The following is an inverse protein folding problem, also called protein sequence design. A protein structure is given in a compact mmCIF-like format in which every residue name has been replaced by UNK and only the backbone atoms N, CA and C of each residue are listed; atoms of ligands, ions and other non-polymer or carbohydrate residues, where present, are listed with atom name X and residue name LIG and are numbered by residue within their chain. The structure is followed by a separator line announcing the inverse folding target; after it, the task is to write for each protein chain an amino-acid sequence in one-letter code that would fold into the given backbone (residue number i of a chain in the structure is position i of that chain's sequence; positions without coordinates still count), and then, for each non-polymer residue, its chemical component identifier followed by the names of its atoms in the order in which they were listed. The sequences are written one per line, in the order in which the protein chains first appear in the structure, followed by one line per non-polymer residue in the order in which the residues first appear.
data_IF_445691461670
#
_entry.id   IF_445691461670
#
_cell.length_a   1.000
_cell.length_b   1.000
_cell.length_c   1.000
_cell.angle_alpha   90.00
_cell.angle_beta   90.00
_cell.angle_gamma   90.00
#
_symmetry.space_group_name_H-M   'P 1'
#
loop_
_entity.id
_entity.type
_entity.pdbx_description
1 polymer ?
#
# COMPACT_ATOMS: atom_id res chain seq x y z
N UNK A 1 13.57 -21.09 -31.74
CA UNK A 1 13.02 -21.43 -29.67
C UNK A 1 13.21 -22.60 -29.11
N UNK A 2 14.17 -23.18 -28.69
CA UNK A 2 14.26 -24.21 -27.77
C UNK A 2 12.76 -24.68 -27.71
N UNK A 3 12.98 -25.98 -27.60
CA UNK A 3 11.31 -26.56 -26.98
C UNK A 3 11.69 -26.65 -25.35
N UNK A 4 11.05 -25.77 -24.80
CA UNK A 4 10.47 -26.27 -23.40
C UNK A 4 10.16 -27.66 -22.95
N UNK A 5 11.28 -28.36 -22.21
CA UNK A 5 11.16 -29.76 -21.68
C UNK A 5 9.88 -30.37 -21.03
N UNK A 6 9.23 -30.80 -21.10
CA UNK A 6 8.05 -31.51 -20.47
C UNK A 6 8.03 -32.86 -19.37
N UNK A 7 7.12 -32.93 -18.79
CA UNK A 7 7.03 -34.15 -18.08
C UNK A 7 6.73 -35.38 -18.74
N UNK A 8 6.52 -35.49 -19.83
CA UNK A 8 6.33 -36.87 -20.81
C UNK A 8 8.07 -36.69 -21.77
N UNK A 9 9.22 -36.20 -21.32
CA UNK A 9 10.09 -36.08 -22.11
C UNK A 9 11.20 -36.42 -20.69
N UNK A 10 10.83 -36.45 -19.71
CA UNK A 10 10.90 -36.98 -18.36
C UNK A 10 10.95 -38.52 -18.61
N UNK A 11 9.79 -38.59 -18.61
CA UNK A 11 8.89 -40.08 -18.19
C UNK A 11 10.08 -41.00 -19.44
N UNK A 12 10.02 -40.41 -20.28
CA UNK A 12 10.83 -41.05 -21.55
C UNK A 12 12.00 -41.54 -21.30
N UNK A 13 12.79 -40.71 -20.20
CA UNK A 13 14.31 -40.52 -20.24
C UNK A 13 13.99 -41.75 -19.07
N UNK A 14 13.49 -41.42 -18.12
CA UNK A 14 13.53 -42.38 -16.93
C UNK A 14 13.18 -43.08 -17.06
N UNK A 15 12.35 -43.91 -18.06
CA UNK A 15 11.64 -45.06 -18.49
C UNK A 15 10.15 -45.89 -17.67
N UNK A 16 9.62 -44.51 -16.90
CA UNK A 16 8.45 -44.61 -16.07
C UNK A 16 7.60 -44.04 -16.89
N UNK A 17 6.04 -44.43 -16.13
CA UNK A 17 5.28 -43.63 -16.49
C UNK A 17 5.10 -41.89 -16.33
N UNK A 18 4.29 -41.42 -17.02
CA UNK A 18 4.12 -39.75 -16.50
C UNK A 18 3.42 -39.74 -15.24
N UNK A 19 2.52 -40.35 -14.72
CA UNK A 19 1.81 -40.58 -13.79
C UNK A 19 3.19 -40.65 -12.22
N UNK A 20 4.06 -41.52 -12.70
CA UNK A 20 5.20 -41.72 -11.29
C UNK A 20 5.78 -40.36 -11.64
N UNK A 21 6.30 -39.82 -12.86
CA UNK A 21 7.22 -38.56 -12.75
C UNK A 21 6.23 -37.54 -12.34
N UNK A 22 4.92 -37.36 -12.72
CA UNK A 22 4.33 -36.84 -11.80
C UNK A 22 3.89 -36.53 -10.23
N UNK A 23 4.15 -37.38 -9.60
CA UNK A 23 4.46 -37.76 -8.45
C UNK A 23 5.01 -37.62 -7.88
N UNK A 24 6.67 -38.25 -8.42
CA UNK A 24 7.80 -38.24 -7.71
C UNK A 24 7.91 -36.32 -7.88
N UNK A 25 7.79 -35.21 -8.99
CA UNK A 25 7.55 -33.76 -9.11
C UNK A 25 7.02 -33.39 -8.21
N UNK A 26 6.04 -33.72 -7.87
CA UNK A 26 5.29 -33.10 -6.95
C UNK A 26 5.11 -33.81 -5.47
N UNK A 27 6.01 -33.95 -4.82
CA UNK A 27 6.35 -35.09 -3.84
C UNK A 27 4.95 -35.77 -3.47
N UNK A 28 4.12 -36.38 -4.59
CA UNK A 28 3.05 -37.15 -3.74
C UNK A 28 3.38 -38.43 -3.53
N UNK A 29 2.15 -39.07 -2.89
CA UNK A 29 2.51 -40.43 -2.37
C UNK A 29 2.47 -41.40 -4.08
N UNK A 30 2.48 -42.84 -3.39
CA UNK A 30 3.27 -43.85 -4.41
C UNK A 30 4.31 -43.56 -5.12
N UNK A 31 5.34 -42.98 -5.02
CA UNK A 31 6.31 -43.75 -5.57
C UNK A 31 7.51 -43.49 -4.54
N UNK A 32 8.26 -44.64 -4.57
CA UNK A 32 9.78 -44.63 -3.38
C UNK A 32 10.25 -43.81 -3.66
N UNK A 33 10.69 -43.66 -2.41
CA UNK A 33 12.36 -41.88 -2.13
C UNK A 33 13.60 -42.44 -3.09
N UNK A 34 13.82 -43.86 -3.38
CA UNK A 34 15.10 -44.15 -4.55
C UNK A 34 14.38 -43.81 -5.87
N UNK A 35 12.96 -43.96 -6.37
CA UNK A 35 12.66 -43.66 -7.68
C UNK A 35 12.13 -42.08 -7.84
N UNK A 36 12.18 -41.67 -6.15
CA UNK A 36 11.70 -40.35 -7.00
C UNK A 36 13.25 -39.75 -6.92
N UNK A 37 13.80 -39.53 -6.15
CA UNK A 37 15.48 -39.35 -6.27
C UNK A 37 16.11 -39.33 -7.35
N UNK A 38 15.66 -40.38 -8.08
CA UNK A 38 16.26 -40.91 -9.24
C UNK A 38 15.72 -39.45 -10.49
N UNK A 39 14.11 -39.93 -10.38
CA UNK A 39 13.40 -38.65 -11.39
C UNK A 39 14.28 -36.95 -11.15
N UNK A 40 14.11 -36.56 -9.96
CA UNK A 40 14.56 -35.62 -9.27
C UNK A 40 16.08 -35.04 -10.02
N UNK A 41 16.97 -35.88 -10.04
CA UNK A 41 18.11 -35.80 -10.47
C UNK A 41 18.53 -35.67 -11.96
N UNK A 42 17.66 -36.71 -12.91
CA UNK A 42 17.30 -36.50 -14.01
C UNK A 42 16.76 -35.63 -14.50
N UNK A 43 15.75 -35.45 -14.03
CA UNK A 43 15.36 -33.43 -14.43
C UNK A 43 16.08 -32.88 -14.44
N UNK A 44 16.63 -32.76 -13.01
CA UNK A 44 17.66 -31.34 -12.71
C UNK A 44 19.21 -31.73 -14.06
N UNK A 45 19.41 -32.79 -14.57
CA UNK A 45 20.31 -32.83 -15.40
C UNK A 45 20.40 -32.84 -16.54
N UNK A 46 18.66 -32.78 -17.26
CA UNK A 46 17.87 -32.40 -18.57
C UNK A 46 17.37 -31.00 -18.33
N UNK A 47 17.57 -30.21 -17.26
CA UNK A 47 17.21 -29.03 -17.15
C UNK A 47 15.31 -28.75 -17.18
N UNK A 48 15.05 -29.45 -16.89
CA UNK A 48 13.62 -29.43 -16.70
C UNK A 48 13.30 -28.46 -15.61
N UNK A 49 12.63 -27.13 -15.77
CA UNK A 49 12.11 -25.98 -14.77
C UNK A 49 10.64 -26.54 -14.80
N UNK A 50 9.64 -26.89 -13.90
CA UNK A 50 8.65 -27.28 -13.74
C UNK A 50 7.71 -25.85 -14.15
N UNK A 51 6.85 -26.50 -14.85
CA UNK A 51 5.99 -25.65 -15.34
C UNK A 51 4.85 -24.95 -14.51
N UNK A 52 4.99 -24.03 -13.68
CA UNK A 52 4.22 -23.77 -12.66
C UNK A 52 2.47 -23.17 -13.24
N UNK A 53 2.40 -22.65 -14.41
CA UNK A 53 1.37 -22.47 -15.04
C UNK A 53 0.74 -24.22 -15.18
N UNK A 54 1.20 -25.40 -15.39
CA UNK A 54 0.38 -26.43 -15.53
C UNK A 54 0.30 -26.96 -14.20
N UNK A 55 0.61 -26.69 -13.58
CA UNK A 55 1.01 -26.91 -11.95
C UNK A 55 0.15 -26.13 -11.21
N UNK A 56 -0.76 -24.99 -11.72
CA UNK A 56 -1.72 -24.51 -10.97
C UNK A 56 -2.96 -24.69 -11.99
N UNK A 57 -2.76 -25.62 -12.89
CA UNK A 57 -3.89 -26.00 -13.59
C UNK A 57 -4.65 -27.20 -12.83
N UNK A 58 -3.29 -28.04 -12.63
CA UNK A 58 -3.71 -28.86 -11.94
C UNK A 58 -3.91 -29.16 -10.51
N UNK A 59 -3.44 -27.81 -9.70
CA UNK A 59 -3.83 -27.72 -8.41
C UNK A 59 -5.16 -26.73 -7.74
N UNK A 60 -5.22 -25.78 -8.86
CA UNK A 60 -6.04 -24.56 -8.68
C UNK A 60 -4.95 -23.60 -8.09
N UNK A 61 -3.89 -24.02 -7.38
CA UNK A 61 -3.54 -22.93 -7.01
C UNK A 61 -2.29 -22.65 -7.89
N UNK A 62 -2.18 -20.89 -7.80
CA UNK A 62 -1.19 -20.45 -8.91
C UNK A 62 0.13 -19.82 -8.14
N UNK A 63 -0.10 -19.91 -6.64
CA UNK A 63 0.76 -19.33 -5.70
C UNK A 63 1.33 -17.81 -6.12
N UNK A 64 0.48 -16.92 -6.86
CA UNK A 64 0.57 -15.90 -7.12
C UNK A 64 -0.88 -15.00 -6.00
N UNK A 65 -0.12 -13.60 -6.18
CA UNK A 65 -0.42 -12.86 -5.24
C UNK A 65 -0.76 -10.87 -6.25
N UNK A 66 -1.74 -10.15 -6.43
CA UNK A 66 -2.16 -8.99 -6.62
C UNK A 66 -1.61 -8.14 -5.66
N UNK A 67 -0.52 -7.22 -6.23
CA UNK A 67 -0.40 -6.15 -5.16
C UNK A 67 -0.12 -4.93 -6.36
N UNK A 68 -2.01 -3.87 -5.72
CA UNK A 68 -2.05 -3.20 -6.77
C UNK A 68 -2.05 -1.55 -5.64
N UNK A 69 -1.19 -0.48 -6.12
CA UNK A 69 -1.03 0.48 -5.23
C UNK A 69 -1.06 2.10 -6.49
N UNK A 70 -1.40 3.47 -5.99
CA UNK A 70 -1.56 4.62 -6.80
C UNK A 70 -0.42 4.51 -7.23
N UNK A 71 1.14 5.08 -6.33
CA UNK A 71 1.75 5.35 -7.21
C UNK A 71 2.98 4.55 -6.08
N UNK A 72 4.30 3.29 -6.97
CA UNK A 72 5.11 2.52 -6.32
C UNK A 72 6.43 3.73 -6.31
N UNK A 73 6.53 4.88 -6.69
CA UNK A 73 7.39 5.67 -6.38
C UNK A 73 7.46 6.92 -5.25
N UNK A 74 6.03 6.34 -4.78
CA UNK A 74 6.10 7.07 -3.14
C UNK A 74 6.28 6.25 -2.18
N UNK A 75 7.07 6.52 -1.69
CA UNK A 75 7.90 5.89 -0.55
C UNK A 75 6.95 5.08 0.84
N UNK A 76 5.70 5.73 1.08
CA UNK A 76 4.96 5.04 1.47
C UNK A 76 4.40 3.65 0.99
N UNK A 77 3.81 3.77 -0.16
CA UNK A 77 3.63 2.55 -0.70
C UNK A 77 4.97 1.32 -0.84
N UNK A 78 5.72 1.84 -1.18
CA UNK A 78 7.18 1.14 -1.50
C UNK A 78 7.53 -0.01 -0.11
N UNK A 79 7.27 0.97 1.08
CA UNK A 79 7.41 0.42 2.10
C UNK A 79 6.37 -0.71 2.69
N UNK A 80 5.54 -0.36 2.13
CA UNK A 80 4.17 -1.29 2.35
C UNK A 80 4.36 -2.61 1.24
N UNK A 81 4.99 -2.39 -0.08
CA UNK A 81 5.22 -3.36 -0.88
C UNK A 81 6.12 -4.05 -0.40
N UNK A 82 7.33 -3.58 0.20
CA UNK A 82 8.24 -4.37 1.22
C UNK A 82 7.84 -5.35 1.89
N UNK A 83 7.10 -4.91 2.64
CA UNK A 83 6.48 -5.85 4.21
C UNK A 83 5.47 -6.63 3.15
N UNK A 84 4.50 -6.58 2.24
CA UNK A 84 3.94 -7.81 1.54
C UNK A 84 4.79 -8.24 0.82
N UNK A 85 6.30 -7.92 0.34
CA UNK A 85 7.09 -9.02 -0.13
C UNK A 85 8.25 -10.02 0.18
N UNK A 86 8.33 -9.38 1.13
CA UNK A 86 8.85 -10.15 2.10
C UNK A 86 8.38 -11.19 3.14
N UNK A 87 6.86 -10.96 2.96
CA UNK A 87 6.12 -12.14 3.72
C UNK A 87 5.94 -12.91 2.88
N UNK A 88 5.62 -12.80 1.20
CA UNK A 88 5.07 -13.54 -0.01
C UNK A 88 5.98 -14.37 -0.16
N UNK A 89 7.38 -14.06 0.17
CA UNK A 89 8.66 -15.07 -0.26
C UNK A 89 8.75 -15.76 0.81
N UNK A 90 8.61 -15.39 2.43
CA UNK A 90 8.38 -16.46 2.97
C UNK A 90 7.67 -17.56 3.12
N UNK A 91 6.53 -17.34 2.36
CA UNK A 91 5.34 -18.14 2.37
C UNK A 91 5.13 -18.82 0.44
N UNK A 92 6.63 -18.72 0.14
CA UNK A 92 6.29 -19.10 -1.46
C UNK A 92 5.46 -18.66 -2.53
N UNK A 93 4.80 -17.24 -2.62
CA UNK A 93 3.73 -16.66 -2.94
C UNK A 93 4.67 -15.70 -3.80
N UNK A 94 4.71 -15.73 -5.26
CA UNK A 94 4.94 -14.77 -6.40
C UNK A 94 3.87 -13.59 -5.79
N UNK A 95 4.27 -12.16 -6.77
CA UNK A 95 3.79 -10.88 -6.33
C UNK A 95 3.70 -10.19 -7.70
N UNK A 96 2.13 -10.02 -8.04
CA UNK A 96 2.04 -8.94 -9.58
C UNK A 96 1.81 -8.06 -8.32
N UNK A 97 3.56 -6.44 -8.54
CA UNK A 97 2.83 -5.26 -8.28
C UNK A 97 2.43 -4.48 -9.19
N UNK A 98 1.38 -3.60 -9.30
CA UNK A 98 0.71 -3.12 -10.27
C UNK A 98 0.52 -1.36 -10.46
N UNK A 99 1.24 -0.68 -10.48
CA UNK A 99 1.06 0.73 -10.51
C UNK A 99 -0.46 1.40 -11.43
N UNK A 100 -0.83 2.06 -10.53
CA UNK A 100 -2.11 2.52 -11.27
C UNK A 100 -2.39 4.27 -11.66
N UNK A 101 -0.89 4.95 -11.29
CA UNK A 101 -0.70 6.49 -11.37
C UNK A 101 -2.00 6.77 -10.72
N UNK A 102 -2.05 6.71 -9.83
CA UNK A 102 -3.75 7.73 -9.37
C UNK A 102 -5.15 7.72 -10.15
N UNK A 103 -4.58 6.67 -11.44
CA UNK A 103 -6.04 6.83 -11.98
C UNK A 103 -6.84 5.90 -12.09
N UNK A 104 -8.36 5.93 -12.09
CA UNK A 104 -9.11 4.88 -11.61
C UNK A 104 -9.93 3.92 -12.74
N UNK A 105 -8.70 4.53 -13.64
CA UNK A 105 -9.26 3.72 -15.60
C UNK A 105 -8.47 2.97 -15.19
N UNK A 106 -7.18 3.24 -15.38
CA UNK A 106 -5.67 2.07 -15.08
C UNK A 106 -6.27 1.05 -13.79
N UNK A 107 -6.65 1.39 -12.49
CA UNK A 107 -6.81 0.75 -11.20
C UNK A 107 -7.93 -0.73 -12.16
N UNK A 108 -9.10 -0.10 -12.45
CA UNK A 108 -9.89 -1.11 -13.42
C UNK A 108 -9.26 -2.15 -14.43
N UNK A 109 -8.31 -1.80 -14.80
CA UNK A 109 -7.54 -2.34 -16.21
C UNK A 109 -6.91 -3.32 -15.60
N UNK A 110 -6.18 -2.48 -14.28
CA UNK A 110 -5.18 -3.58 -13.44
C UNK A 110 -6.25 -4.51 -13.04
N UNK A 111 -6.82 -4.59 -12.21
CA UNK A 111 -7.95 -5.68 -11.75
C UNK A 111 -8.90 -6.76 -12.60
N UNK A 112 -9.01 -6.23 -13.68
CA UNK A 112 -9.40 -6.85 -14.63
C UNK A 112 -8.37 -7.93 -15.48
N UNK A 113 -7.18 -7.48 -15.44
CA UNK A 113 -5.57 -8.26 -15.86
C UNK A 113 -5.07 -9.47 -14.64
N UNK A 114 -5.65 -8.47 -13.51
CA UNK A 114 -5.18 -9.55 -12.52
C UNK A 114 -5.83 -10.67 -12.01
N UNK A 115 -7.17 -10.81 -12.67
CA UNK A 115 -8.36 -11.46 -12.55
C UNK A 115 -8.34 -12.14 -13.86
N UNK A 116 -7.69 -12.01 -14.99
CA UNK A 116 -7.79 -13.29 -16.22
C UNK A 116 -6.40 -13.77 -15.75
N UNK A 117 -5.42 -13.56 -14.87
CA UNK A 117 -4.47 -14.47 -14.65
C UNK A 117 -4.47 -15.10 -13.30
N UNK A 118 -5.97 -15.17 -13.13
CA UNK A 118 -6.50 -16.69 -11.71
C UNK A 118 -4.87 -16.31 -10.77
N UNK A 119 -5.47 -14.99 -10.38
CA UNK A 119 -4.58 -14.88 -9.01
C UNK A 119 -5.19 -15.11 -7.94
N UNK A 120 -4.44 -15.88 -6.70
CA UNK A 120 -5.37 -16.45 -5.54
C UNK A 120 -5.59 -15.12 -4.47
N UNK A 121 -5.47 -14.14 -4.54
CA UNK A 121 -5.85 -13.28 -4.13
C UNK A 121 -5.52 -11.69 -4.02
N UNK A 122 -6.13 -10.74 -3.53
CA UNK A 122 -5.48 -9.39 -3.98
C UNK A 122 -5.04 -8.27 -2.93
N UNK A 123 -4.20 -7.45 -2.91
CA UNK A 123 -3.85 -6.48 -1.93
C UNK A 123 -4.06 -5.47 -2.38
N UNK A 124 -4.90 -4.53 -2.24
CA UNK A 124 -5.38 -3.40 -2.78
C UNK A 124 -5.04 -1.89 -1.98
N UNK A 125 -3.91 -1.31 -2.22
CA UNK A 125 -3.43 0.26 -1.15
C UNK A 125 -4.38 0.99 -2.08
N UNK A 126 -4.92 2.12 -0.82
CA UNK A 126 -5.42 2.89 -1.23
C UNK A 126 -6.33 3.11 -2.51
N UNK A 127 -7.10 2.08 -2.66
CA UNK A 127 -7.93 2.46 -4.15
C UNK A 127 -8.62 4.04 -4.09
N UNK A 128 -8.59 4.30 -5.84
CA UNK A 128 -9.20 5.79 -6.25
C UNK A 128 -10.42 5.39 -6.93
N UNK A 129 -10.94 3.77 -6.53
CA UNK A 129 -12.64 3.82 -7.27
C UNK A 129 -13.57 4.12 -6.41
N UNK A 130 -14.76 4.66 -6.81
CA UNK A 130 -15.68 4.38 -6.54
C UNK A 130 -15.94 3.68 -5.23
N UNK A 131 -16.41 3.23 -4.27
CA UNK A 131 -17.10 2.30 -3.53
C UNK A 131 -17.43 1.48 -3.60
N UNK A 132 -19.23 2.00 -4.67
CA UNK A 132 -19.67 0.67 -5.45
C UNK A 132 -18.89 -0.14 -6.47
N UNK A 133 -17.90 0.36 -6.83
CA UNK A 133 -17.01 0.04 -8.19
C UNK A 133 -15.94 -0.85 -7.19
N UNK A 134 -15.43 -0.11 -6.32
CA UNK A 134 -14.29 -1.11 -5.46
C UNK A 134 -14.87 -2.76 -5.33
N UNK A 135 -16.24 -2.24 -4.69
CA UNK A 135 -17.36 -3.64 -4.14
C UNK A 135 -17.35 -4.53 -5.01
N UNK A 136 -17.66 -4.24 -6.19
CA UNK A 136 -18.23 -5.19 -7.26
C UNK A 136 -16.97 -6.12 -7.68
N UNK A 137 -15.66 -4.90 -8.09
CA UNK A 137 -14.53 -5.95 -8.19
C UNK A 137 -13.73 -6.86 -7.41
N UNK A 138 -14.23 -5.96 -5.95
CA UNK A 138 -14.15 -7.25 -4.82
C UNK A 138 -14.42 -8.26 -4.76
N UNK A 139 -15.51 -8.45 -5.37
CA UNK A 139 -16.93 -9.74 -5.12
C UNK A 139 -16.13 -10.76 -6.52
N UNK A 140 -15.07 -10.34 -7.49
CA UNK A 140 -14.36 -11.10 -8.48
C UNK A 140 -13.69 -11.79 -7.81
N UNK A 141 -12.73 -11.74 -6.90
CA UNK A 141 -11.46 -12.43 -6.41
C UNK A 141 -11.93 -13.29 -4.99
N UNK A 142 -11.35 -14.24 -5.05
CA UNK A 142 -11.21 -15.36 -3.91
C UNK A 142 -11.29 -14.46 -2.33
N UNK A 143 -9.88 -13.73 -2.61
CA UNK A 143 -9.67 -13.17 -1.04
C UNK A 143 -8.90 -11.64 -1.56
N UNK A 144 -9.35 -10.51 -0.95
CA UNK A 144 -9.08 -9.13 -0.92
C UNK A 144 -8.60 -8.53 0.75
N UNK A 145 -7.64 -7.79 0.23
CA UNK A 145 -6.97 -6.99 1.32
C UNK A 145 -6.91 -5.53 1.11
N UNK A 146 -8.15 -4.82 1.51
CA UNK A 146 -7.89 -3.34 1.30
C UNK A 146 -6.82 -2.56 2.71
N UNK A 147 -5.76 -1.73 2.12
CA UNK A 147 -5.68 -0.80 2.98
C UNK A 147 -6.22 0.33 2.43
N UNK A 148 -6.11 1.30 3.51
CA UNK A 148 -6.94 3.03 3.54
C UNK A 148 -8.14 2.67 3.05
N UNK A 149 -8.67 1.70 3.18
CA UNK A 149 -10.06 1.97 2.92
C UNK A 149 -11.41 1.22 3.03
N UNK A 150 -12.48 1.29 3.66
CA UNK A 150 -13.84 0.55 4.00
C UNK A 150 -14.79 0.45 2.81
N UNK A 151 -15.03 -0.73 3.10
CA UNK A 151 -16.41 -1.14 2.42
C UNK A 151 -17.67 -0.70 2.89
N UNK A 152 -18.88 -0.54 2.54
CA UNK A 152 -20.11 -0.47 2.89
C UNK A 152 -20.90 -0.97 3.98
N UNK A 153 -20.26 -2.54 3.53
CA UNK A 153 -20.78 -3.67 4.07
C UNK A 153 -20.25 -4.55 4.34
N UNK A 154 -19.67 -5.38 5.11
CA UNK A 154 -18.70 -6.49 5.92
C UNK A 154 -19.00 -7.81 4.44
N UNK A 155 -18.04 -7.94 4.09
CA UNK A 155 -18.00 -8.90 2.77
C UNK A 155 -17.28 -9.86 3.03
N UNK A 156 -17.46 -11.86 2.72
CA UNK A 156 -16.82 -12.43 3.06
C UNK A 156 -15.50 -12.88 3.12
N UNK A 157 -14.92 -12.37 1.89
CA UNK A 157 -13.75 -12.56 0.97
C UNK A 157 -13.15 -11.15 1.24
N UNK A 158 -13.13 -10.20 1.89
CA UNK A 158 -12.55 -9.21 2.43
C UNK A 158 -12.14 -8.49 3.90
N UNK A 159 -10.87 -8.08 3.65
CA UNK A 159 -10.59 -7.83 5.30
C UNK A 159 -9.56 -6.39 5.01
N UNK A 160 -10.00 -5.51 6.24
CA UNK A 160 -9.60 -4.08 6.05
C UNK A 160 -8.44 -3.73 6.80
N UNK A 161 -7.50 -2.59 6.49
CA UNK A 161 -6.77 -2.22 7.66
C UNK A 161 -6.48 -0.64 6.94
N UNK A 162 -7.28 -0.06 8.11
CA UNK A 162 -7.18 1.56 8.14
C UNK A 162 -6.13 2.32 8.96
N UNK A 163 -5.97 3.52 8.48
CA UNK A 163 -5.04 4.14 9.65
C UNK A 163 -5.65 5.14 9.97
N UNK A 164 -6.07 5.42 11.23
CA UNK A 164 -6.95 6.31 12.43
C UNK A 164 -6.06 7.72 11.78
N UNK A 165 -6.96 8.31 10.32
CA UNK A 165 -6.28 9.69 10.07
C UNK A 165 -6.94 10.52 10.77
N UNK A 166 -8.17 10.41 11.47
CA UNK A 166 -9.03 11.59 12.21
C UNK A 166 -8.03 11.88 13.42
N UNK A 167 -7.73 10.20 14.06
CA UNK A 167 -6.66 10.50 15.26
C UNK A 167 -5.55 11.14 15.19
N UNK A 168 -4.99 10.90 13.60
CA UNK A 168 -3.70 11.71 13.28
C UNK A 168 -3.52 13.41 13.09
N UNK A 169 -4.32 13.72 12.48
CA UNK A 169 -5.01 15.30 12.36
C UNK A 169 -5.10 15.54 14.05
N UNK A 170 -5.59 14.94 15.18
CA UNK A 170 -5.76 15.44 16.31
C UNK A 170 -4.66 15.97 17.04
N UNK A 171 -3.72 14.64 16.65
CA UNK A 171 -2.11 14.74 17.27
C UNK A 171 -1.42 15.82 16.68
N UNK A 172 -1.33 15.90 15.35
CA UNK A 172 -0.39 16.84 14.32
C UNK A 172 -1.23 18.56 14.99
N UNK A 173 -2.49 18.81 14.77
CA UNK A 173 -3.20 20.09 15.17
C UNK A 173 -2.86 20.33 16.93
N UNK A 174 -2.84 19.07 17.81
CA UNK A 174 -3.05 19.43 19.17
C UNK A 174 -1.51 20.01 19.62
N UNK A 175 -0.38 19.58 18.74
CA UNK A 175 0.84 19.98 18.74
C UNK A 175 1.09 21.12 18.16
N UNK A 176 0.67 21.77 17.29
CA UNK A 176 0.72 23.23 16.87
C UNK A 176 0.03 23.94 17.97
N UNK A 177 -1.15 24.04 18.35
CA UNK A 177 -1.95 24.76 19.43
C UNK A 177 -0.81 24.64 20.98
N UNK A 178 -0.13 23.61 20.93
CA UNK A 178 0.68 23.51 22.10
C UNK A 178 1.93 24.27 22.17
N UNK A 179 2.08 24.78 20.59
CA UNK A 179 3.22 25.78 20.24
C UNK A 179 2.96 27.17 19.72
N UNK A 180 1.82 27.18 20.32
CA UNK A 180 0.31 28.43 20.00
C UNK A 180 0.81 28.93 18.60
N UNK A 181 0.64 27.80 17.87
CA UNK A 181 0.12 28.19 16.63
C UNK A 181 -1.70 28.37 16.09
N UNK A 182 -1.94 29.26 15.71
CA UNK A 182 -3.21 29.48 15.55
C UNK A 182 -3.96 29.60 13.77
N UNK A 183 -3.02 30.30 12.95
CA UNK A 183 -3.22 30.66 11.64
C UNK A 183 -2.67 29.05 10.59
N UNK A 184 -3.36 28.06 11.55
CA UNK A 184 -3.17 26.51 10.69
C UNK A 184 -3.97 26.61 9.34
N UNK A 185 -2.99 26.21 8.10
CA UNK A 185 -3.49 25.87 6.92
C UNK A 185 -3.17 24.36 6.98
N UNK A 186 -4.25 23.96 5.88
CA UNK A 186 -4.29 22.41 5.11
C UNK A 186 -3.83 22.28 4.22
N UNK A 187 -2.55 21.24 3.83
CA UNK A 187 -2.64 21.10 2.22
C UNK A 187 -3.01 19.49 2.27
N UNK A 188 -3.97 19.03 1.68
CA UNK A 188 -5.10 18.12 1.13
C UNK A 188 -4.20 17.00 -0.15
N UNK A 189 -4.53 15.90 0.50
CA UNK A 189 -4.57 14.97 -0.97
C UNK A 189 -5.55 15.02 -1.88
N UNK A 190 -5.95 14.18 -2.94
CA UNK A 190 -6.61 14.01 -3.81
C UNK A 190 -7.82 13.66 -3.60
N UNK A 191 -8.71 14.95 -3.71
CA UNK A 191 -10.96 14.73 -3.73
C UNK A 191 -10.57 12.91 -3.27
N UNK A 192 -10.83 12.27 -4.07
CA UNK A 192 -11.45 10.75 -4.62
C UNK A 192 -10.14 9.80 -3.43
N UNK A 193 -9.25 10.26 -2.53
CA UNK A 193 -8.71 9.87 -1.34
C UNK A 193 -9.66 9.38 -0.66
N UNK A 194 -9.91 8.40 0.38
CA UNK A 194 -10.12 8.19 1.31
C UNK A 194 -9.79 8.75 2.85
N UNK A 195 -8.34 8.61 2.54
CA UNK A 195 -7.28 9.31 4.12
C UNK A 195 -7.34 10.99 3.85
N UNK A 196 -7.34 11.55 2.49
CA UNK A 196 -7.45 12.77 2.46
C UNK A 196 -9.09 13.68 3.23
N UNK A 197 -10.35 13.07 2.79
CA UNK A 197 -11.47 13.08 3.25
C UNK A 197 -11.37 12.82 5.01
N UNK A 198 -10.94 11.70 5.82
CA UNK A 198 -10.49 11.35 6.79
C UNK A 198 -9.45 12.60 7.49
N UNK A 199 -8.63 13.12 7.06
CA UNK A 199 -7.72 13.96 7.65
C UNK A 199 -8.57 15.53 7.69
N UNK A 200 -8.86 15.52 6.64
CA UNK A 200 -9.55 17.22 6.62
C UNK A 200 -11.06 17.10 7.64
N UNK A 201 -11.63 15.77 7.71
CA UNK A 201 -12.55 15.65 8.84
C UNK A 201 -11.67 15.80 10.26
N UNK A 202 -10.69 15.08 10.50
CA UNK A 202 -10.06 14.74 11.62
C UNK A 202 -9.11 16.49 11.58
N UNK A 203 -9.08 17.19 10.93
CA UNK A 203 -8.82 18.79 10.92
C UNK A 203 -9.77 19.42 11.52
N UNK A 204 -10.84 19.52 10.64
CA UNK A 204 -11.69 20.32 11.11
C UNK A 204 -12.36 20.14 12.59
N UNK A 205 -12.15 18.99 13.21
CA UNK A 205 -12.52 18.11 14.28
C UNK A 205 -11.86 18.99 15.22
N UNK A 206 -10.57 19.14 15.15
CA UNK A 206 -9.61 19.43 16.16
C UNK A 206 -9.52 21.05 15.87
N UNK A 207 -9.90 21.87 15.10
CA UNK A 207 -10.00 23.24 15.00
C UNK A 207 -11.38 23.57 15.73
N UNK A 208 -12.42 23.15 15.64
CA UNK A 208 -13.71 23.36 16.45
C UNK A 208 -13.59 22.98 17.91
N UNK A 209 -12.72 22.04 18.56
CA UNK A 209 -12.41 21.72 19.38
C UNK A 209 -11.55 22.80 20.53
N UNK A 210 -10.59 22.96 19.42
CA UNK A 210 -9.73 24.59 19.69
C UNK A 210 -10.40 26.02 19.60
N UNK A 211 -11.83 25.99 19.38
CA UNK A 211 -12.85 27.39 19.01
C UNK A 211 -11.75 27.89 17.92
N UNK A 212 -11.06 27.38 17.44
CA UNK A 212 -10.52 28.10 16.10
C UNK A 212 -11.47 28.41 14.76
N UNK A 213 -11.59 29.44 13.96
CA UNK A 213 -12.51 29.73 12.20
C UNK A 213 -12.18 28.22 11.74
N UNK A 214 -13.24 27.72 10.96
CA UNK A 214 -13.06 27.12 9.56
C UNK A 214 -13.00 27.51 8.09
N UNK A 215 -12.04 28.03 8.31
CA UNK A 215 -12.05 29.05 7.08
C UNK A 215 -11.44 27.94 5.89
N UNK A 216 -12.35 28.11 4.97
CA UNK A 216 -12.41 27.01 3.61
C UNK A 216 -10.70 27.44 2.78
N UNK A 217 -10.62 28.46 2.61
CA UNK A 217 -9.27 29.26 2.18
C UNK A 217 -7.97 29.06 2.52
N UNK A 218 -7.66 27.92 4.21
CA UNK A 218 -6.97 27.74 5.09
C UNK A 218 -7.04 25.76 4.27
N UNK A 219 -7.61 25.69 3.27
CA UNK A 219 -7.74 24.34 2.77
C UNK A 219 -6.90 24.34 1.59
N UNK A 220 -6.11 23.47 1.18
CA UNK A 220 -5.71 23.47 -0.53
C UNK A 220 -5.31 21.93 -0.69
N UNK A 221 -5.77 21.59 -1.95
CA UNK A 221 -5.65 20.13 -2.64
C UNK A 221 -4.52 20.42 -3.60
N UNK A 222 -3.68 18.95 -3.27
CA UNK A 222 -2.89 18.82 -4.58
C UNK A 222 -2.62 17.29 -5.06
N UNK A 223 -1.61 17.37 -6.17
CA UNK A 223 -1.13 16.03 -6.21
C UNK A 223 0.17 15.41 -4.76
N UNK A 224 -0.12 14.11 -4.29
CA UNK A 224 0.60 14.12 -3.24
C UNK A 224 1.74 13.53 -3.66
N UNK A 225 2.68 14.50 -3.68
CA UNK A 225 3.69 14.50 -4.10
C UNK A 225 4.50 15.80 -3.94
N UNK A 226 5.76 15.93 -4.39
CA UNK A 226 6.72 17.17 -3.35
C UNK A 226 6.09 18.69 -4.20
N UNK A 227 6.05 17.93 -5.72
CA UNK A 227 5.91 19.20 -6.28
C UNK A 227 4.22 19.94 -6.24
N UNK A 228 3.63 19.16 -6.20
CA UNK A 228 2.20 19.27 -5.39
C UNK A 228 2.03 20.11 -3.93
N UNK A 229 2.63 20.02 -3.05
CA UNK A 229 2.97 20.52 -1.74
C UNK A 229 3.71 22.06 -2.34
N UNK A 230 4.68 22.22 -2.84
CA UNK A 230 5.05 23.06 -3.21
C UNK A 230 4.37 23.95 -3.81
N UNK A 231 3.85 23.97 -4.85
CA UNK A 231 2.76 24.69 -5.58
C UNK A 231 1.50 25.33 -4.39
N UNK A 232 0.90 24.51 -3.76
CA UNK A 232 -0.35 24.29 -2.77
C UNK A 232 0.25 25.13 -1.52
N UNK A 233 1.26 25.12 -1.01
CA UNK A 233 1.92 26.22 -0.24
C UNK A 233 2.06 27.65 -0.93
N UNK A 234 2.36 27.85 -1.92
CA UNK A 234 3.00 29.18 -2.28
C UNK A 234 1.84 30.01 -2.65
N UNK A 235 0.66 29.14 -3.24
CA UNK A 235 -0.65 29.48 -3.35
C UNK A 235 -1.64 30.12 -2.29
N UNK A 236 -0.96 29.15 -1.05
CA UNK A 236 -1.60 29.60 0.14
C UNK A 236 -0.87 30.95 1.04
N UNK A 237 0.57 30.84 1.01
CA UNK A 237 1.26 31.88 1.48
C UNK A 237 1.04 33.33 -0.02
N UNK A 238 0.44 33.46 -0.76
CA UNK A 238 -0.24 34.33 -1.62
C UNK A 238 -1.30 34.76 -1.21
N UNK A 239 -2.50 34.13 -0.83
CA UNK A 239 -3.55 34.49 -0.71
C UNK A 239 -3.44 34.99 1.44
N UNK A 240 -2.58 34.27 1.73
CA UNK A 240 -3.04 34.04 3.42
C UNK A 240 -1.46 34.63 3.83
N UNK A 241 -0.53 35.32 4.15
CA UNK A 241 0.64 35.71 4.51
C UNK A 241 0.96 34.98 6.11
N UNK A 242 0.23 35.36 6.59
CA UNK A 242 -0.01 34.90 7.77
C UNK A 242 -0.41 33.45 8.34
N UNK A 243 -0.34 32.55 7.58
CA UNK A 243 0.36 31.25 7.72
C UNK A 243 0.79 30.79 9.07
N UNK A 244 0.87 30.24 10.01
CA UNK A 244 1.93 30.16 11.21
C UNK A 244 2.08 28.46 11.09
N UNK A 245 1.35 27.83 10.49
CA UNK A 245 1.49 26.11 10.58
C UNK A 245 0.87 25.53 9.55
N UNK A 246 1.82 24.27 8.56
CA UNK A 246 0.99 23.43 8.01
C UNK A 246 1.22 22.57 8.63
N UNK A 247 -0.44 21.47 8.32
CA UNK A 247 -0.36 20.51 8.04
C UNK A 247 -0.65 19.78 6.97
N UNK A 248 0.45 18.74 6.50
CA UNK A 248 0.36 18.06 5.04
C UNK A 248 -0.27 17.00 5.10
N UNK A 249 -0.60 16.23 3.54
CA UNK A 249 -1.58 15.02 3.39
C UNK A 249 -0.16 14.43 4.07
N UNK A 250 1.00 14.45 3.09
CA UNK A 250 2.00 13.08 3.44
C UNK A 250 3.30 13.94 3.56
N UNK A 251 4.58 13.39 3.75
CA UNK A 251 5.85 13.73 4.02
C UNK A 251 6.17 14.10 2.83
N UNK A 252 5.95 13.84 1.60
CA UNK A 252 6.37 14.39 0.56
C UNK A 252 5.93 15.84 0.08
N UNK A 253 4.54 16.05 -0.08
CA UNK A 253 4.02 17.06 0.34
C UNK A 253 4.63 18.11 1.12
N UNK A 254 4.23 17.74 2.37
CA UNK A 254 5.39 18.67 3.33
C UNK A 254 6.85 18.97 3.09
N UNK A 255 7.69 18.05 2.50
CA UNK A 255 8.89 18.60 2.03
C UNK A 255 8.60 19.67 0.81
N UNK A 256 7.58 19.44 -0.01
CA UNK A 256 7.37 20.34 -0.95
C UNK A 256 6.86 21.91 -0.54
N UNK A 257 6.26 21.52 0.91
CA UNK A 257 5.70 23.50 1.91
C UNK A 257 7.06 23.51 1.97
N UNK A 258 7.69 23.15 2.76
CA UNK A 258 8.96 23.60 3.30
C UNK A 258 9.94 24.07 2.37
N UNK A 259 10.16 23.66 1.25
CA UNK A 259 10.56 24.12 -0.52
C UNK A 259 9.89 25.29 -0.24
N UNK A 260 8.75 25.43 -0.33
CA UNK A 260 7.63 26.72 -0.82
C UNK A 260 8.24 27.81 0.53
N UNK A 261 8.19 27.46 1.68
CA UNK A 261 8.63 27.98 3.00
C UNK A 261 10.42 28.67 1.96
N UNK A 262 11.19 27.97 1.99
CA UNK A 262 12.27 29.00 1.66
C UNK A 262 12.28 30.02 0.12
N UNK A 263 11.90 29.66 -0.82
CA UNK A 263 11.76 30.16 -1.55
C UNK A 263 10.78 31.70 -1.50
N UNK A 264 10.10 31.50 -0.56
CA UNK A 264 8.82 33.06 0.04
C UNK A 264 10.08 33.57 1.37
N UNK A 265 11.09 33.10 1.41
CA UNK A 265 11.71 33.85 2.80
C UNK A 265 11.76 33.46 4.02
N UNK A 266 10.51 32.01 4.37
CA UNK A 266 10.09 31.85 5.48
C UNK A 266 10.82 31.12 6.21
N UNK A 267 11.01 30.92 7.44
CA UNK A 267 11.93 29.89 8.33
C UNK A 267 10.85 28.88 8.72
N UNK A 268 11.65 27.49 8.39
CA UNK A 268 10.77 26.50 9.22
C UNK A 268 11.76 26.02 10.70
N UNK A 269 10.61 26.12 11.66
CA UNK A 269 9.71 26.06 12.26
C UNK A 269 9.30 27.80 12.57
N UNK A 270 10.66 28.50 12.65
CA UNK A 270 10.27 29.85 13.53
C UNK A 270 9.03 30.43 12.96
N UNK A 271 8.71 30.72 11.44
CA UNK A 271 7.66 31.66 10.85
C UNK A 271 6.60 30.47 10.55
N UNK A 272 6.69 29.53 10.53
CA UNK A 272 6.37 28.23 9.52
C UNK A 272 5.93 27.08 10.08
N UNK A 273 5.77 26.57 11.20
CA UNK A 273 5.97 24.77 11.52
C UNK A 273 4.96 24.02 10.57
N UNK A 274 5.62 22.84 10.24
CA UNK A 274 4.85 21.79 9.57
C UNK A 274 5.39 20.15 10.07
N UNK A 275 4.04 19.63 9.76
CA UNK A 275 3.88 18.61 10.31
C UNK A 275 3.77 17.56 8.98
N UNK A 276 3.87 16.31 8.61
CA UNK A 276 3.82 15.70 8.24
C UNK A 276 3.02 14.17 8.17
N UNK A 277 3.26 13.14 7.46
CA UNK A 277 2.63 11.74 7.75
C UNK A 277 2.86 10.85 7.12
N UNK A 278 3.30 9.78 7.44
CA UNK A 278 3.91 8.94 6.67
C UNK A 278 5.32 8.71 7.56
N UNK A 279 6.20 8.91 7.98
CA UNK A 279 7.29 8.82 8.46
C UNK A 279 8.34 8.06 8.00
N UNK A 280 8.21 8.55 6.38
CA UNK A 280 9.45 8.12 4.93
C UNK A 280 10.53 8.32 5.87
N UNK A 281 11.72 7.94 4.73
CA UNK A 281 13.05 8.05 5.50
C UNK A 281 13.68 9.38 4.96
N UNK A 282 12.99 9.96 4.14
CA UNK A 282 13.53 11.33 3.73
C UNK A 282 13.16 12.43 5.01
N UNK A 283 11.87 12.24 5.90
CA UNK A 283 11.71 13.21 7.11
C UNK A 283 12.79 13.26 7.85
N UNK A 284 13.93 12.29 7.93
CA UNK A 284 14.82 12.25 8.83
C UNK A 284 16.13 13.16 7.79
N UNK A 285 16.09 13.22 6.77
CA UNK A 285 17.57 13.62 6.00
C UNK A 285 17.02 15.17 5.24
N UNK A 286 16.03 15.80 4.89
CA UNK A 286 15.55 16.59 4.84
C UNK A 286 16.06 17.82 5.99
N UNK A 287 16.21 19.13 5.95
CA UNK A 287 16.72 20.10 7.22
C UNK A 287 15.46 21.12 6.51
N UNK A 288 15.25 21.55 8.00
CA UNK A 288 15.16 20.96 9.31
C UNK A 288 14.43 19.60 9.18
N UNK A 289 14.69 18.44 10.04
CA UNK A 289 13.95 17.42 9.58
C UNK A 289 12.86 17.48 10.27
N UNK A 290 11.81 16.81 9.53
CA UNK A 290 10.05 16.65 9.47
C UNK A 290 9.84 16.24 10.62
N UNK A 291 8.92 16.63 10.98
CA UNK A 291 8.18 16.24 12.68
C UNK A 291 6.80 15.70 11.96
N UNK A 292 6.94 14.58 11.49
CA UNK A 292 5.46 13.72 11.10
C UNK A 292 4.85 12.28 11.87
N UNK A 293 3.83 11.91 11.11
CA UNK A 293 2.55 11.19 12.08
C UNK A 293 3.39 9.94 11.35
N UNK A 294 4.01 9.10 12.32
CA UNK A 294 4.81 7.16 12.35
C UNK A 294 3.54 6.70 12.23
N UNK A 295 3.27 5.64 11.21
CA UNK A 295 3.19 4.09 11.22
C UNK A 295 3.88 3.50 10.81
N UNK A 296 4.12 2.16 11.18
CA UNK A 296 4.89 1.07 10.71
C UNK A 296 4.46 0.21 9.24
N UNK A 297 4.84 1.03 7.86
CA UNK A 297 4.73 0.82 7.11
C UNK A 297 4.82 -0.83 6.50
N UNK A 298 6.06 -1.37 6.85
CA UNK A 298 6.42 -2.74 6.84
C UNK A 298 5.28 -3.58 7.08
N UNK A 299 5.18 -3.26 8.74
CA UNK A 299 4.22 -4.12 9.44
C UNK A 299 2.66 -4.15 8.76
N UNK A 300 2.51 -2.87 8.39
CA UNK A 300 1.26 -2.71 7.67
C UNK A 300 1.10 -4.33 6.37
N UNK A 301 2.06 -4.19 5.47
CA UNK A 301 2.26 -4.94 4.64
C UNK A 301 2.34 -6.27 4.96
N UNK A 302 3.18 -6.46 5.74
CA UNK A 302 2.68 -8.11 6.80
C UNK A 302 1.81 -8.31 6.91
N UNK A 303 1.45 -7.59 7.72
CA UNK A 303 0.02 -7.62 8.21
C UNK A 303 -1.46 -7.95 7.43
N UNK A 304 -1.28 -7.12 6.36
CA UNK A 304 -2.13 -7.25 4.95
C UNK A 304 -1.87 -8.52 4.52
N UNK A 305 -0.75 -8.98 3.96
CA UNK A 305 -0.12 -10.13 3.40
C UNK A 305 -0.73 -11.43 4.21
N UNK A 306 -0.62 -11.57 5.28
CA UNK A 306 -0.44 -12.53 6.23
C UNK A 306 -2.60 -12.46 6.52
N UNK A 307 -3.07 -11.80 6.70
CA UNK A 307 -4.68 -11.28 6.44
C UNK A 307 -5.42 -12.15 4.92
N UNK A 308 -4.56 -11.66 3.79
CA UNK A 308 -4.60 -12.37 2.97
C UNK A 308 -4.63 -13.82 2.87
N UNK A 309 -3.70 -14.37 3.42
CA UNK A 309 -3.53 -16.25 3.50
C UNK A 309 -4.08 -16.13 4.50
N UNK A 310 -4.61 -16.00 5.14
CA UNK A 310 -5.54 -16.37 6.34
C UNK A 310 -7.05 -16.52 5.56
N UNK A 311 -7.39 -15.64 4.76
CA UNK A 311 -9.07 -15.62 4.25
C UNK A 311 -8.86 -16.77 2.78
N UNK A 312 -7.37 -16.72 2.28
CA UNK A 312 -7.23 -17.84 0.80
C UNK A 312 -7.44 -19.33 2.01
N UNK A 313 -7.22 -19.24 2.95
CA UNK A 313 -6.82 -20.94 3.38
C UNK A 313 -8.39 -21.36 4.15
N UNK A 314 -9.05 -19.81 4.22
CA UNK A 314 -10.34 -20.16 5.05
C UNK A 314 -10.65 -19.89 6.30
N UNK A 315 -9.32 -19.68 6.65
CA UNK A 315 -9.00 -19.35 8.40
C UNK A 315 -9.75 -17.98 9.13
N UNK A 316 -9.55 -17.25 7.97
CA UNK A 316 -10.06 -15.71 8.71
C UNK A 316 -11.65 -15.42 8.62
N UNK A 317 -11.99 -14.50 9.58
CA UNK A 317 -13.10 -14.03 9.51
C UNK A 317 -12.90 -12.78 8.74
N UNK A 318 -13.94 -12.37 8.14
CA UNK A 318 -13.95 -10.80 7.46
C UNK A 318 -13.51 -9.91 8.71
N UNK A 319 -13.23 -8.76 9.13
CA UNK A 319 -12.52 -8.08 9.88
C UNK A 319 -11.88 -6.71 9.23
N UNK A 320 -11.58 -5.46 10.34
CA UNK A 320 -11.23 -4.23 10.38
C UNK A 320 -10.32 -4.33 11.23
N UNK A 321 -9.26 -4.16 10.69
CA UNK A 321 -7.46 -3.50 11.56
C UNK A 321 -7.72 -2.03 11.31
N UNK A 322 -8.05 -1.43 12.48
CA UNK A 322 -7.34 0.12 12.91
C UNK A 322 -5.61 -0.05 13.59
N UNK A 323 -4.82 0.87 12.65
CA UNK A 323 -3.78 1.33 12.92
C UNK A 323 -3.46 2.98 13.54
N UNK A 324 -3.02 3.16 14.74
CA UNK A 324 -2.99 4.35 15.11
C UNK A 324 -1.59 5.13 15.32
N UNK A 325 -1.46 5.72 14.73
CA UNK A 325 -0.41 6.73 14.40
C UNK A 325 -0.12 7.40 15.48
N UNK A 326 1.54 7.58 15.87
CA UNK A 326 2.31 8.44 16.61
C UNK A 326 2.99 9.85 16.45
N UNK A 327 2.76 10.83 16.73
CA UNK A 327 2.98 11.94 16.25
C UNK A 327 4.90 11.81 16.95
N UNK A 328 5.84 11.52 15.56
CA UNK A 328 7.15 11.78 15.76
C UNK A 328 7.81 13.72 15.78
N UNK A 329 7.83 14.10 16.47
CA UNK A 329 8.55 15.27 17.12
C UNK A 329 9.84 15.46 16.49
N UNK A 330 10.21 16.32 15.91
CA UNK A 330 11.68 16.95 14.71
C UNK A 330 11.72 18.39 15.18
N UNK A 331 12.31 18.61 13.67
CA UNK A 331 12.77 20.24 14.05
C UNK A 331 12.07 21.16 13.63
N UNK A 332 11.17 20.63 12.82
CA UNK A 332 10.10 20.86 11.79
C UNK A 332 8.95 21.50 12.80
N UNK A 333 8.57 21.32 13.56
CA UNK A 333 7.59 22.04 14.08
C UNK A 333 7.69 21.19 15.83
#
# INVERSE_FOLDING_TARGET
MKKRLTLADIAKAAKVSLMTVSRAINNKPGVSDEVRQSILTLAEAMGYHPNYIARGLATRRTATIGLVVPDNTNPFFAQVARGVEDGAYENGYNIFLVNTNEDPVRELAALDSLWQKNIEGAILCSSRLPTEILEEQIQRFPAVVVVNREPRKPMPNLISININDQRGAQLALGHFLALGRRQIAFINGPANSTSARRRLEGYRAALRSAELPLDPQMVEACSPDMEGGRLAAAALFARLPKIDAIYAFNDLVAIGAMQACEEAGKKVPEDTAIIGVDDIPLATIVRPRLTTLHVNLRHIGRLALRSLLDLIEGDATPAAFQIEPELRIRDSA
#
